data_IF_144918072467
#
_entry.id   IF_144918072467
#
_cell.length_a   1.000
_cell.length_b   1.000
_cell.length_c   1.000
_cell.angle_alpha   90.00
_cell.angle_beta   90.00
_cell.angle_gamma   90.00
#
_symmetry.space_group_name_H-M   'P 1'
#
loop_
_entity.id
_entity.type
_entity.pdbx_description
1 polymer ?
#
# COMPACT_ATOMS: atom_id res chain seq x y z
N UNK A 1 -7.58 -7.60 19.15
CA UNK A 1 -8.08 -6.35 20.22
C UNK A 1 -7.28 -5.92 21.14
N UNK A 2 -5.93 -6.18 21.09
CA UNK A 2 -5.21 -4.95 22.49
C UNK A 2 -5.12 -3.86 22.21
N UNK A 3 -5.60 -3.16 21.28
CA UNK A 3 -4.96 -1.50 21.31
C UNK A 3 -6.38 -0.65 22.11
N UNK A 4 -7.55 -1.93 22.71
CA UNK A 4 -8.68 -0.97 22.88
C UNK A 4 -8.16 -1.18 24.34
N UNK A 5 -7.05 -1.85 25.35
CA UNK A 5 -6.60 -1.70 26.27
C UNK A 5 -5.64 -0.57 26.49
N UNK A 6 -5.44 0.28 25.73
CA UNK A 6 -4.39 1.44 25.72
C UNK A 6 -4.57 2.36 26.78
N UNK A 7 -6.09 2.74 27.05
CA UNK A 7 -6.21 3.80 28.09
C UNK A 7 -6.27 3.87 29.51
N UNK A 8 -5.34 2.21 30.05
CA UNK A 8 -4.45 1.97 31.22
C UNK A 8 -3.39 2.51 30.65
N UNK A 9 -2.48 2.95 30.19
CA UNK A 9 -1.58 3.75 29.97
C UNK A 9 -1.90 4.68 30.38
N UNK A 10 -2.82 5.68 30.36
CA UNK A 10 -2.93 6.63 31.31
C UNK A 10 -3.33 6.91 32.75
N UNK A 11 -4.01 5.61 32.44
CA UNK A 11 -3.68 5.87 34.39
C UNK A 11 -3.01 5.24 35.07
N UNK A 12 -1.89 4.52 34.96
CA UNK A 12 -0.31 4.05 34.99
C UNK A 12 0.42 5.14 35.03
N UNK A 13 0.43 6.07 33.86
CA UNK A 13 1.02 6.70 33.80
C UNK A 13 0.80 8.25 33.29
N UNK A 14 -0.10 8.86 34.16
CA UNK A 14 -0.84 10.19 34.00
C UNK A 14 0.03 11.44 33.45
N UNK A 15 1.51 11.68 33.94
CA UNK A 15 2.08 12.59 33.04
C UNK A 15 2.72 12.18 32.09
N UNK A 16 2.82 10.98 32.10
CA UNK A 16 3.03 10.96 30.54
C UNK A 16 2.89 11.42 29.54
N UNK A 17 3.12 12.23 28.26
CA UNK A 17 2.53 13.06 27.11
C UNK A 17 1.97 11.86 26.01
N UNK A 18 1.05 11.59 25.63
CA UNK A 18 0.31 10.44 24.40
C UNK A 18 0.58 11.42 22.72
N UNK A 19 0.81 10.88 22.14
CA UNK A 19 1.13 11.25 20.64
C UNK A 19 0.08 9.63 20.08
N UNK A 20 -0.79 9.55 19.07
CA UNK A 20 -1.07 8.92 18.68
C UNK A 20 -1.34 9.28 17.06
N UNK A 21 -0.66 8.67 15.97
CA UNK A 21 -0.06 8.70 15.03
C UNK A 21 -1.22 7.74 14.10
N UNK A 22 -1.63 8.14 12.95
CA UNK A 22 -2.73 7.64 12.06
C UNK A 22 -2.84 8.50 10.88
N UNK A 23 -2.42 7.60 9.45
CA UNK A 23 -2.06 8.02 8.13
C UNK A 23 -3.48 9.08 7.42
N UNK A 24 -4.91 7.77 8.18
CA UNK A 24 -6.22 8.47 8.06
C UNK A 24 -6.99 8.60 9.15
N UNK A 25 -7.66 9.31 9.54
CA UNK A 25 -8.88 9.20 10.21
C UNK A 25 -10.37 9.75 9.87
N UNK A 26 -11.27 9.35 10.35
CA UNK A 26 -12.48 9.96 10.09
C UNK A 26 -12.71 10.70 11.13
N UNK A 27 -14.08 11.30 11.11
CA UNK A 27 -14.34 11.75 12.52
C UNK A 27 -14.90 10.61 13.54
N UNK A 28 -15.15 9.85 12.65
CA UNK A 28 -15.89 8.61 13.43
C UNK A 28 -14.66 7.65 14.33
N UNK A 29 -13.70 7.58 13.21
CA UNK A 29 -12.60 7.04 13.97
C UNK A 29 -12.07 7.59 15.15
N UNK A 30 -12.00 9.23 15.07
CA UNK A 30 -11.06 9.82 16.25
C UNK A 30 -11.95 9.88 17.30
N UNK A 31 -13.33 9.97 17.47
CA UNK A 31 -14.19 9.97 19.00
C UNK A 31 -14.24 8.08 19.21
N UNK A 32 -13.65 7.18 18.39
CA UNK A 32 -13.35 6.21 19.06
C UNK A 32 -11.52 5.48 19.68
N UNK A 33 -10.77 6.60 18.92
CA UNK A 33 -9.62 6.75 19.99
C UNK A 33 -9.64 7.76 21.04
N UNK A 34 -9.95 8.91 20.88
CA UNK A 34 -10.53 9.37 22.13
C UNK A 34 -10.98 8.67 23.39
N UNK A 35 -12.27 7.63 22.93
CA UNK A 35 -12.80 7.16 24.34
C UNK A 35 -11.94 5.88 24.62
N UNK A 36 -11.48 5.07 23.43
CA UNK A 36 -10.16 4.00 24.23
C UNK A 36 -8.92 4.62 24.80
N UNK A 37 -8.41 5.59 24.43
CA UNK A 37 -7.57 6.18 25.18
C UNK A 37 -7.95 7.12 26.28
N UNK A 38 -9.21 6.79 26.79
CA UNK A 38 -9.75 8.06 27.44
C UNK A 38 -9.45 9.39 27.88
N UNK A 39 -9.34 9.60 26.77
CA UNK A 39 -8.79 11.22 26.61
C UNK A 39 -9.39 12.20 25.25
N UNK A 40 -10.46 12.99 26.18
CA UNK A 40 -11.28 13.39 24.93
C UNK A 40 -10.70 15.07 24.56
N UNK A 41 -9.75 15.21 25.22
CA UNK A 41 -9.51 16.87 24.69
C UNK A 41 -7.91 16.57 24.19
N UNK A 42 -7.68 15.68 23.18
CA UNK A 42 -6.25 15.84 22.33
C UNK A 42 -6.33 16.62 21.32
N UNK A 43 -5.32 17.35 21.70
CA UNK A 43 -5.19 18.17 20.33
C UNK A 43 -4.72 17.76 19.16
N UNK A 44 -5.52 17.97 18.09
CA UNK A 44 -5.80 17.33 16.82
C UNK A 44 -5.02 18.06 16.00
N UNK A 45 -3.77 17.20 15.23
CA UNK A 45 -3.14 18.20 14.04
C UNK A 45 -3.43 17.24 12.89
N UNK A 46 -3.44 17.79 12.21
CA UNK A 46 -4.08 17.43 10.38
C UNK A 46 -3.89 17.95 9.04
N UNK A 47 -2.96 17.18 8.61
CA UNK A 47 -3.25 17.81 7.30
C UNK A 47 -4.07 17.92 6.52
N UNK A 48 -4.98 18.84 6.13
CA UNK A 48 -5.87 18.60 5.26
C UNK A 48 -5.38 18.69 3.37
N UNK A 49 -4.44 18.98 3.25
CA UNK A 49 -3.83 18.60 1.80
C UNK A 49 -3.61 17.00 1.79
N UNK A 50 -4.45 16.05 1.04
CA UNK A 50 -4.22 14.99 1.14
C UNK A 50 -3.77 14.56 -0.61
N UNK A 51 -4.07 15.97 -1.88
CA UNK A 51 -3.35 16.29 -2.83
C UNK A 51 -1.87 16.26 -2.74
N UNK A 52 -1.52 14.96 -3.77
CA UNK A 52 0.07 15.28 -4.11
C UNK A 52 0.23 15.60 -5.60
N UNK A 53 0.84 17.06 -6.05
CA UNK A 53 0.77 17.70 -7.37
C UNK A 53 1.97 16.37 -8.04
N UNK A 54 2.47 15.71 -7.73
CA UNK A 54 3.64 14.69 -8.05
C UNK A 54 3.00 13.35 -8.29
N UNK A 55 1.56 13.07 -8.02
CA UNK A 55 0.66 11.82 -8.39
C UNK A 55 -0.41 12.10 -9.83
N UNK A 56 -0.48 11.91 -10.98
CA UNK A 56 -1.12 12.10 -12.07
C UNK A 56 -2.21 10.84 -11.99
N UNK A 57 -3.40 11.12 -11.40
CA UNK A 57 -4.54 10.15 -11.29
C UNK A 57 -5.36 9.59 -12.50
N UNK A 58 -5.14 8.64 -13.40
CA UNK A 58 -5.68 8.00 -14.67
C UNK A 58 -7.10 6.77 -13.95
N UNK A 59 -7.50 6.92 -15.10
CA UNK A 59 -8.93 5.80 -14.86
C UNK A 59 -8.95 5.02 -16.16
N UNK A 60 -8.92 3.90 -16.58
CA UNK A 60 -8.87 3.29 -17.74
C UNK A 60 -9.80 2.46 -17.87
N UNK A 61 -11.01 2.05 -18.66
CA UNK A 61 -11.73 0.67 -18.96
C UNK A 61 -11.03 -0.69 -18.88
N UNK A 62 -11.14 -1.60 -18.55
CA UNK A 62 -10.46 -3.09 -17.75
C UNK A 62 -10.95 -3.96 -18.66
N UNK A 63 -10.16 -4.02 -19.94
CA UNK A 63 -10.99 -4.78 -21.26
C UNK A 63 -11.21 -5.95 -20.84
N UNK A 64 -12.53 -6.32 -21.25
CA UNK A 64 -13.04 -8.43 -20.59
C UNK A 64 -12.41 -9.11 -21.26
N UNK A 65 -11.57 -9.11 -22.68
CA UNK A 65 -10.41 -10.18 -23.16
C UNK A 65 -9.36 -9.69 -22.10
N UNK A 66 -9.24 -11.04 -21.45
CA UNK A 66 -7.41 -11.37 -20.57
C UNK A 66 -6.61 -10.88 -21.41
N UNK A 67 -5.68 -11.36 -22.28
CA UNK A 67 -4.97 -10.83 -23.22
C UNK A 67 -4.66 -9.62 -23.43
N UNK A 68 -6.41 -8.43 -23.91
CA UNK A 68 -5.87 -7.11 -24.03
C UNK A 68 -5.86 -6.56 -22.58
N UNK A 69 -6.70 -7.43 -21.39
CA UNK A 69 -6.31 -6.50 -20.36
C UNK A 69 -4.50 -6.49 -19.64
N UNK A 70 -4.15 -7.96 -20.19
CA UNK A 70 -2.37 -7.86 -19.71
C UNK A 70 -1.66 -7.20 -20.82
N UNK A 71 -1.97 -7.10 -22.25
CA UNK A 71 -1.27 -5.96 -23.24
C UNK A 71 -1.02 -4.60 -22.87
N UNK A 72 -1.85 -4.43 -21.97
CA UNK A 72 -2.43 -2.94 -21.25
C UNK A 72 -1.50 -2.54 -20.40
N UNK A 73 -1.07 -3.26 -19.51
CA UNK A 73 -0.54 -3.46 -18.24
C UNK A 73 0.73 -3.22 -19.10
N UNK A 74 1.23 -4.26 -19.57
CA UNK A 74 2.53 -4.16 -20.42
C UNK A 74 3.08 -3.26 -21.02
N UNK A 75 1.82 -2.69 -21.67
CA UNK A 75 2.14 -1.41 -22.93
C UNK A 75 2.96 -0.20 -21.78
N UNK A 76 2.23 -0.28 -20.37
CA UNK A 76 2.69 0.62 -19.36
C UNK A 76 3.77 0.80 -19.06
N UNK A 77 4.48 -0.62 -18.81
CA UNK A 77 5.66 -0.91 -18.31
C UNK A 77 6.74 -1.02 -18.59
N UNK A 78 6.46 -1.32 -20.39
CA UNK A 78 8.02 -1.32 -21.09
C UNK A 78 8.53 -0.08 -20.84
N UNK A 79 7.73 1.21 -20.81
CA UNK A 79 8.23 2.84 -20.25
C UNK A 79 8.49 3.17 -18.48
N UNK A 80 8.70 2.15 -17.87
CA UNK A 80 8.72 1.96 -16.41
C UNK A 80 10.67 2.29 -16.10
N UNK A 81 10.54 3.73 -15.71
CA UNK A 81 11.68 4.03 -15.28
C UNK A 81 11.95 4.48 -13.83
N UNK A 82 11.05 3.72 -13.40
CA UNK A 82 11.58 3.21 -11.86
C UNK A 82 11.14 2.00 -11.24
N UNK A 83 10.51 2.06 -10.41
CA UNK A 83 9.21 0.67 -9.99
C UNK A 83 8.02 0.94 -9.58
N UNK A 84 7.33 -0.18 -9.93
CA UNK A 84 5.78 -0.53 -10.19
C UNK A 84 5.05 -1.63 -9.37
N UNK A 85 4.09 -1.11 -8.46
CA UNK A 85 3.01 -2.02 -8.27
C UNK A 85 1.89 -1.90 -8.29
N UNK A 86 1.64 -3.30 -8.88
CA UNK A 86 0.48 -4.12 -9.29
C UNK A 86 -0.58 -4.33 -8.05
N UNK A 87 -1.11 -3.29 -7.35
CA UNK A 87 -2.19 -4.55 -6.88
C UNK A 87 -3.46 -5.18 -7.53
N UNK A 88 -3.63 -6.21 -6.51
CA UNK A 88 -4.43 -7.38 -6.95
C UNK A 88 -5.48 -7.70 -6.22
N UNK A 89 -7.06 -7.68 -6.02
CA UNK A 89 -7.81 -8.04 -5.19
C UNK A 89 -7.86 -9.24 -3.97
N UNK A 90 -7.46 -10.43 -5.21
CA UNK A 90 -6.83 -11.81 -4.44
C UNK A 90 -5.24 -12.43 -4.78
N UNK A 91 -5.00 -13.05 -3.69
CA UNK A 91 -3.99 -13.84 -4.02
C UNK A 91 -3.69 -15.12 -5.84
N UNK A 92 -5.04 -14.95 -5.44
CA UNK A 92 -4.80 -15.86 -7.12
C UNK A 92 -4.91 -15.01 -8.69
N UNK A 93 -5.50 -13.89 -8.47
CA UNK A 93 -5.10 -12.83 -9.49
C UNK A 93 -3.91 -11.66 -9.06
N UNK A 94 -3.10 -11.83 -8.30
CA UNK A 94 -1.54 -11.23 -7.99
C UNK A 94 -0.97 -12.77 -8.96
N UNK A 95 -0.80 -14.07 -8.30
CA UNK A 95 -0.32 -14.66 -9.49
C UNK A 95 -0.68 -15.39 -10.39
N UNK A 96 -1.98 -14.70 -11.00
CA UNK A 96 -1.60 -14.88 -12.45
C UNK A 96 -1.32 -13.62 -13.00
N UNK A 97 -0.99 -12.85 -12.51
CA UNK A 97 -0.28 -11.35 -13.10
C UNK A 97 1.09 -11.90 -13.07
N UNK A 98 1.62 -12.01 -12.07
CA UNK A 98 3.61 -12.59 -12.20
C UNK A 98 3.24 -13.32 -13.01
N UNK A 99 2.74 -14.72 -12.97
CA UNK A 99 3.01 -15.47 -14.20
C UNK A 99 3.00 -14.40 -15.25
N UNK A 100 2.01 -13.65 -15.85
CA UNK A 100 1.90 -13.54 -16.93
C UNK A 100 3.28 -12.47 -17.17
N UNK A 101 3.61 -11.31 -16.45
CA UNK A 101 4.81 -10.58 -15.99
C UNK A 101 5.70 -11.44 -16.22
N UNK A 102 5.89 -12.92 -16.02
CA UNK A 102 7.54 -13.31 -15.82
C UNK A 102 7.65 -13.90 -17.45
N UNK A 103 6.61 -13.81 -18.23
CA UNK A 103 6.23 -14.80 -19.58
C UNK A 103 7.25 -13.53 -20.49
N UNK A 104 6.88 -11.86 -20.27
CA UNK A 104 6.75 -10.98 -21.12
C UNK A 104 7.83 -9.96 -20.66
N UNK A 105 8.31 -10.12 -19.46
CA UNK A 105 9.70 -9.59 -18.95
C UNK A 105 10.58 -10.39 -18.49
N UNK A 106 11.69 -9.91 -17.96
CA UNK A 106 12.82 -10.65 -17.45
C UNK A 106 12.45 -11.03 -16.13
N UNK A 107 12.39 -12.22 -15.38
CA UNK A 107 11.37 -12.74 -14.28
C UNK A 107 12.06 -12.27 -12.84
N UNK A 108 13.28 -11.94 -13.25
CA UNK A 108 14.64 -11.77 -12.04
C UNK A 108 13.83 -9.74 -11.32
N UNK A 109 13.10 -9.03 -12.43
CA UNK A 109 12.96 -8.36 -11.80
C UNK A 109 11.36 -8.14 -11.43
N UNK A 110 10.98 -9.33 -10.97
CA UNK A 110 9.50 -9.90 -11.06
C UNK A 110 9.13 -10.45 -9.65
N UNK A 111 8.67 -9.69 -8.87
CA UNK A 111 8.01 -10.25 -7.09
C UNK A 111 6.45 -10.33 -7.14
N UNK A 112 5.97 -10.86 -6.09
CA UNK A 112 4.92 -11.39 -6.09
C UNK A 112 4.90 -11.60 -4.35
N UNK A 113 3.54 -10.59 -3.63
CA UNK A 113 3.79 -10.37 -2.41
C UNK A 113 2.57 -10.54 -1.77
N UNK A 114 2.16 -11.29 -0.84
CA UNK A 114 0.87 -11.39 0.14
C UNK A 114 0.85 -11.67 1.30
N UNK A 115 -0.24 -11.92 2.43
CA UNK A 115 -0.15 -11.79 3.78
C UNK A 115 0.09 -12.91 3.99
N UNK A 116 0.07 -14.12 3.27
CA UNK A 116 0.22 -15.79 3.56
C UNK A 116 1.50 -16.31 2.84
N UNK A 117 2.46 -15.48 2.59
CA UNK A 117 4.20 -15.86 2.41
C UNK A 117 4.51 -16.25 3.37
N UNK A 118 5.53 -16.93 3.80
CA UNK A 118 6.46 -16.94 4.65
C UNK A 118 6.88 -15.93 5.39
N UNK A 119 7.25 -16.19 6.93
CA UNK A 119 7.96 -14.74 7.12
C UNK A 119 9.36 -14.50 5.93
N UNK A 120 10.35 -15.72 6.11
CA UNK A 120 11.43 -15.91 5.43
C UNK A 120 11.39 -15.23 3.84
N UNK A 121 9.90 -16.08 3.39
CA UNK A 121 9.82 -14.98 2.31
C UNK A 121 9.52 -13.63 1.85
N UNK A 122 8.61 -13.30 2.58
CA UNK A 122 8.08 -11.48 3.09
C UNK A 122 9.73 -11.42 3.36
N UNK A 123 10.48 -11.64 3.62
CA UNK A 123 11.65 -10.89 3.62
C UNK A 123 12.51 -10.54 3.12
N UNK A 124 12.80 -11.79 2.25
CA UNK A 124 14.16 -12.19 1.07
C UNK A 124 13.19 -11.37 -0.19
N UNK A 125 11.86 -10.96 -0.13
CA UNK A 125 11.36 -10.42 -0.99
C UNK A 125 10.77 -8.76 -0.92
N UNK A 126 11.08 -8.37 0.21
CA UNK A 126 10.93 -7.08 0.44
C UNK A 126 12.51 -6.51 0.78
N UNK A 127 13.62 -7.44 0.79
CA UNK A 127 15.06 -6.82 0.78
C UNK A 127 15.44 -7.09 -0.69
N UNK A 128 14.64 -7.49 -1.53
CA UNK A 128 14.84 -7.61 -2.92
C UNK A 128 14.42 -6.43 -3.84
N UNK A 129 13.17 -6.04 -3.43
CA UNK A 129 12.44 -4.70 -3.11
C UNK A 129 13.00 -3.76 -3.00
N UNK A 130 13.85 -3.30 -1.70
CA UNK A 130 14.64 -2.32 -1.27
C UNK A 130 15.47 -2.43 -2.03
N UNK A 131 16.46 -3.18 -2.23
CA UNK A 131 17.93 -3.41 -3.31
C UNK A 131 17.62 -2.44 -4.46
N UNK A 132 16.08 -2.88 -5.13
CA UNK A 132 16.50 -2.59 -6.43
C UNK A 132 16.26 -3.42 -7.55
N UNK A 133 15.92 -4.98 -6.85
CA UNK A 133 16.58 -6.30 -7.83
C UNK A 133 15.01 -6.50 -8.53
N UNK A 134 14.27 -6.50 -7.52
CA UNK A 134 12.56 -6.64 -8.11
C UNK A 134 12.39 -4.99 -8.39
N UNK A 135 11.75 -4.83 -9.87
CA UNK A 135 11.11 -3.59 -9.98
C UNK A 135 9.88 -3.43 -10.37
N UNK A 136 8.85 -4.76 -10.33
CA UNK A 136 7.51 -4.99 -10.77
C UNK A 136 7.24 -6.05 -9.47
N UNK A 137 6.29 -5.49 -8.64
CA UNK A 137 5.83 -5.85 -7.81
C UNK A 137 4.01 -6.38 -7.76
N UNK A 138 3.63 -7.60 -8.15
CA UNK A 138 2.66 -8.08 -7.99
C UNK A 138 1.75 -8.21 -6.45
N UNK A 139 1.06 -7.51 -6.52
CA UNK A 139 0.85 -7.41 -4.48
C UNK A 139 -0.84 -7.80 -4.37
N UNK A 140 -0.92 -8.24 -2.99
CA UNK A 140 -2.00 -7.71 -2.40
C UNK A 140 -2.24 -6.27 -0.99
N UNK A 141 -3.29 -5.84 -1.24
CA UNK A 141 -3.12 -4.85 0.40
C UNK A 141 -2.11 -5.15 0.88
N UNK A 142 -1.82 -6.33 1.79
CA UNK A 142 -0.39 -6.68 2.53
C UNK A 142 0.69 -6.41 2.15
N UNK A 143 1.23 -5.67 0.79
CA UNK A 143 2.07 -4.98 0.58
C UNK A 143 2.14 -3.66 0.62
N UNK A 144 2.30 -3.20 1.97
CA UNK A 144 2.45 -1.80 2.58
C UNK A 144 2.85 -1.41 3.72
N UNK A 145 2.83 -2.20 4.32
CA UNK A 145 3.43 -2.07 5.93
C UNK A 145 5.19 -1.80 6.23
N UNK A 146 5.64 -0.53 6.54
CA UNK A 146 7.13 -0.51 6.56
C UNK A 146 7.32 -0.80 5.08
N UNK A 147 6.94 -0.41 3.89
CA UNK A 147 7.73 0.30 2.26
C UNK A 147 7.78 0.99 2.27
N UNK A 148 9.21 1.84 2.26
CA UNK A 148 10.18 2.63 2.11
C UNK A 148 10.60 2.89 0.74
N UNK A 149 10.45 3.33 -0.22
CA UNK A 149 10.61 3.30 -1.11
C UNK A 149 10.69 4.38 -2.17
N UNK A 150 11.67 5.50 -2.94
CA UNK A 150 11.48 6.71 -3.28
C UNK A 150 11.09 7.02 -4.42
N UNK A 151 11.67 5.92 -5.49
CA UNK A 151 11.81 5.51 -6.78
C UNK A 151 10.31 4.80 -7.05
N UNK A 152 9.42 4.85 -6.83
CA UNK A 152 8.12 4.14 -7.46
C UNK A 152 7.23 5.41 -7.57
N UNK A 153 7.64 4.83 -9.29
CA UNK A 153 6.84 5.75 -10.04
C UNK A 153 5.55 5.26 -10.99
N UNK A 154 5.10 3.69 -10.63
CA UNK A 154 3.98 3.88 -11.05
C UNK A 154 2.65 2.90 -10.07
N UNK A 155 1.92 2.90 -9.89
CA UNK A 155 0.88 1.94 -9.36
C UNK A 155 -0.22 1.93 -9.94
N UNK A 156 -0.84 0.71 -10.14
CA UNK A 156 -1.28 0.21 -10.83
C UNK A 156 -2.63 -0.99 -10.11
N UNK A 157 -3.56 0.01 -10.13
CA UNK A 157 -5.10 -0.89 -9.61
C UNK A 157 -5.40 -1.62 -10.46
N UNK A 158 -5.46 -3.19 -10.59
CA UNK A 158 -5.89 -4.49 -11.42
C UNK A 158 -7.87 -4.45 -11.25
N UNK A 159 -8.24 -4.18 -9.98
CA UNK A 159 -9.46 -4.00 -9.16
C UNK A 159 -9.32 -2.66 -8.18
N UNK A 160 -10.31 -2.50 -8.19
CA UNK A 160 -10.72 -1.06 -7.41
C UNK A 160 -10.42 -1.69 -5.96
N UNK A 161 -9.82 -0.84 -4.82
CA UNK A 161 -9.45 -0.80 -3.33
C UNK A 161 -10.43 -1.31 -3.03
N UNK A 162 -10.89 -1.77 -1.83
CA UNK A 162 -12.14 -1.66 -0.53
C UNK A 162 -12.30 -0.96 0.13
N UNK A 163 -11.56 0.00 0.18
CA UNK A 163 -11.95 1.57 0.97
C UNK A 163 -10.89 2.84 0.31
N UNK A 164 -11.62 4.18 0.35
CA UNK A 164 -11.13 5.19 0.10
C UNK A 164 -9.19 5.53 0.61
N UNK A 165 -9.61 5.22 1.86
CA UNK A 165 -8.45 4.93 2.82
C UNK A 165 -7.35 4.25 2.49
N UNK A 166 -8.04 2.71 1.40
CA UNK A 166 -7.15 2.04 1.28
C UNK A 166 -6.35 2.37 -0.12
N UNK A 167 -7.58 3.12 -1.15
CA UNK A 167 -6.56 3.72 -2.07
C UNK A 167 -5.90 4.70 -1.78
N UNK A 168 -6.27 5.76 -0.87
CA UNK A 168 -5.36 6.60 -0.95
C UNK A 168 -3.43 6.51 -0.11
N UNK A 169 -3.55 5.42 0.52
CA UNK A 169 -2.51 5.00 1.17
C UNK A 169 -1.96 4.49 0.15
N UNK A 170 -2.08 3.35 -0.42
CA UNK A 170 -1.90 2.48 -1.84
C UNK A 170 -0.84 3.28 -3.30
N UNK A 171 -1.98 4.75 -3.62
CA UNK A 171 -1.29 5.34 -4.46
C UNK A 171 -0.46 6.40 -3.69
N UNK A 172 -0.23 7.00 -2.44
CA UNK A 172 1.02 7.28 -2.08
C UNK A 172 2.11 6.70 -1.73
N UNK A 173 2.23 5.61 -2.50
CA UNK A 173 3.55 4.95 -2.15
C UNK A 173 4.06 5.51 -4.03
N UNK A 174 3.47 5.88 -4.52
CA UNK A 174 4.09 6.33 -5.77
C UNK A 174 4.86 7.71 -5.22
N UNK A 175 5.89 8.54 -6.23
CA UNK A 175 6.27 10.08 -6.15
C UNK A 175 6.73 10.29 -5.28
N UNK A 176 7.38 9.30 -4.25
CA UNK A 176 8.34 9.69 -3.25
C UNK A 176 9.56 10.47 -2.86
N UNK A 177 10.18 10.32 -4.35
CA UNK A 177 11.29 11.11 -5.23
C UNK A 177 11.08 12.40 -5.29
#
# INVERSE_FOLDING_TARGET
NAWRELGILKHDFPAAPLLALTATCSPANMKIIQSVLEKSDMNIIRNPIIHRSEITLEVKSKPAAKDKFYQTIFDLLDNLEGRAIIYGATIRECNEMTNALRKNFDPIIIGMYHGKLASIEQTTISASWKNGTIKIMSATSAFGMGINVDDVTLVIHTTLPMSHEQYIQEIGRAGRA
#
